data_IF_343182625119
#
_entry.id   IF_343182625119
#
_cell.length_a   1.000
_cell.length_b   1.000
_cell.length_c   1.000
_cell.angle_alpha   90.00
_cell.angle_beta   90.00
_cell.angle_gamma   90.00
#
_symmetry.space_group_name_H-M   'P 1'
#
loop_
_entity.id
_entity.type
_entity.pdbx_description
1 polymer ?
#
# COMPACT_ATOMS: atom_id res chain seq x y z
N UNK A 1 -19.43 22.60 -4.93
CA UNK A 1 -18.53 21.74 -5.90
C UNK A 1 -18.15 20.48 -5.79
N UNK A 2 -19.17 19.67 -5.18
CA UNK A 2 -18.84 18.50 -4.09
C UNK A 2 -18.72 17.65 -4.88
N UNK A 3 -17.96 17.18 -5.75
CA UNK A 3 -17.25 16.07 -6.26
C UNK A 3 -16.34 15.44 -5.93
N UNK A 4 -15.53 16.38 -5.27
CA UNK A 4 -14.16 16.31 -5.00
C UNK A 4 -14.54 15.64 -3.20
N UNK A 5 -15.63 15.20 -2.50
CA UNK A 5 -15.65 15.09 -1.21
C UNK A 5 -15.77 13.55 -1.05
N UNK A 6 -15.00 12.65 -0.44
CA UNK A 6 -15.01 11.41 -0.22
C UNK A 6 -16.77 11.03 0.22
N UNK A 7 -17.44 11.98 0.92
CA UNK A 7 -18.67 12.05 0.87
C UNK A 7 -19.65 11.55 -0.34
N UNK A 8 -18.87 11.65 -1.19
CA UNK A 8 -19.96 11.62 -2.73
C UNK A 8 -20.19 9.86 -2.96
N UNK A 9 -20.83 8.94 -2.89
CA UNK A 9 -20.45 7.71 -2.51
C UNK A 9 -21.23 7.35 -4.41
N UNK A 10 -20.53 6.95 -4.73
CA UNK A 10 -20.88 6.29 -6.10
C UNK A 10 -21.51 4.70 -6.55
N UNK A 11 -20.65 3.80 -5.41
CA UNK A 11 -20.76 2.78 -5.42
C UNK A 11 -20.89 1.83 -4.03
N UNK A 12 -21.64 1.18 -3.48
CA UNK A 12 -21.55 0.51 -2.30
C UNK A 12 -21.44 -1.07 -2.73
N UNK A 13 -20.28 -1.04 -2.65
CA UNK A 13 -19.71 -2.97 -2.69
C UNK A 13 -20.34 -3.37 -1.26
N UNK A 14 -21.36 -4.46 -1.55
CA UNK A 14 -21.55 -4.98 -0.03
C UNK A 14 -20.55 -6.16 -0.02
N UNK A 15 -19.39 -6.10 0.34
CA UNK A 15 -18.28 -6.69 0.98
C UNK A 15 -18.26 -6.88 2.59
N UNK A 16 -19.15 -7.47 3.02
CA UNK A 16 -18.92 -7.84 4.31
C UNK A 16 -20.01 -6.98 5.18
N UNK A 17 -20.17 -7.31 6.71
CA UNK A 17 -21.45 -6.89 7.34
C UNK A 17 -21.22 -5.25 7.32
N UNK A 18 -20.69 -4.27 6.96
CA UNK A 18 -20.67 -3.16 6.54
C UNK A 18 -20.31 -2.58 5.03
N UNK A 19 -20.89 -2.67 3.85
CA UNK A 19 -20.54 -2.43 2.71
C UNK A 19 -19.86 -1.31 2.57
N UNK A 20 -18.62 -1.56 2.03
CA UNK A 20 -17.90 0.12 1.71
C UNK A 20 -18.33 0.54 0.56
N UNK A 21 -18.26 2.01 0.93
CA UNK A 21 -18.86 3.34 0.05
C UNK A 21 -17.89 3.56 -0.73
N UNK A 22 -17.89 3.55 -1.62
CA UNK A 22 -16.47 4.10 -2.28
C UNK A 22 -17.11 4.99 -3.15
N UNK A 23 -15.50 5.95 -2.98
CA UNK A 23 -16.17 7.40 -3.17
C UNK A 23 -15.89 7.61 -4.84
N UNK A 24 -16.32 9.35 -5.64
CA UNK A 24 -15.43 9.54 -6.87
C UNK A 24 -14.14 9.56 -6.68
N UNK A 25 -13.62 10.33 -5.81
CA UNK A 25 -12.32 10.67 -5.63
C UNK A 25 -11.36 9.24 -5.89
N UNK A 26 -11.79 8.27 -4.68
CA UNK A 26 -11.14 7.12 -4.76
C UNK A 26 -11.06 6.38 -6.23
N UNK A 27 -12.23 6.13 -6.49
CA UNK A 27 -12.37 5.35 -7.89
C UNK A 27 -11.00 6.03 -9.38
N UNK A 28 -11.74 7.73 -9.31
CA UNK A 28 -10.97 8.02 -9.94
C UNK A 28 -9.35 8.23 -9.61
N UNK A 29 -8.85 8.40 -8.14
CA UNK A 29 -7.67 8.14 -8.05
C UNK A 29 -7.04 6.84 -8.03
N UNK A 30 -7.53 5.80 -7.53
CA UNK A 30 -7.40 4.50 -7.94
C UNK A 30 -7.29 4.05 -9.37
N UNK A 31 -8.07 4.67 -10.65
CA UNK A 31 -7.57 4.46 -12.13
C UNK A 31 -6.12 5.02 -12.15
N UNK A 32 -6.25 6.27 -11.86
CA UNK A 32 -5.22 7.17 -12.44
C UNK A 32 -3.94 6.65 -11.56
N UNK A 33 -3.82 5.94 -10.68
CA UNK A 33 -2.52 4.88 -10.00
C UNK A 33 -1.99 4.04 -11.05
N UNK A 34 -3.14 3.23 -11.13
CA UNK A 34 -3.21 1.94 -12.24
C UNK A 34 -2.60 2.39 -13.75
N UNK A 35 -3.33 3.62 -14.52
CA UNK A 35 -2.81 4.69 -15.05
C UNK A 35 -1.29 4.76 -15.04
N UNK A 36 -0.67 5.22 -14.20
CA UNK A 36 1.30 5.29 -13.35
C UNK A 36 1.70 4.04 -13.83
N UNK A 37 1.42 2.91 -13.19
CA UNK A 37 1.82 1.76 -13.44
C UNK A 37 2.07 1.19 -14.38
N UNK A 38 1.01 1.28 -15.11
CA UNK A 38 1.02 1.27 -16.77
C UNK A 38 2.16 1.58 -17.57
N UNK A 39 2.08 3.12 -17.39
CA UNK A 39 2.72 3.96 -17.82
C UNK A 39 4.41 3.77 -16.92
N UNK A 40 4.62 3.20 -16.09
CA UNK A 40 5.73 2.90 -15.48
C UNK A 40 6.45 1.83 -16.42
N UNK A 41 5.47 0.71 -16.22
CA UNK A 41 5.99 -0.71 -17.21
C UNK A 41 6.01 -0.46 -19.18
N UNK A 42 5.68 1.16 -19.43
CA UNK A 42 6.14 1.23 -21.04
C UNK A 42 7.52 2.20 -20.93
N UNK A 43 8.39 2.43 -19.50
CA UNK A 43 9.28 2.91 -19.48
C UNK A 43 9.19 4.51 -20.49
N UNK A 44 7.90 5.06 -20.70
CA UNK A 44 7.84 6.51 -20.84
C UNK A 44 8.02 7.43 -19.73
N UNK A 45 8.85 8.69 -20.15
CA UNK A 45 8.59 9.88 -18.85
C UNK A 45 7.43 10.06 -18.23
N UNK A 46 6.39 10.02 -19.61
CA UNK A 46 5.08 10.40 -18.85
C UNK A 46 4.16 10.17 -17.81
N UNK A 47 5.62 8.81 -17.39
CA UNK A 47 5.04 7.76 -16.03
C UNK A 47 4.75 8.78 -14.67
N UNK A 48 5.94 9.73 -14.95
CA UNK A 48 6.13 10.33 -13.64
C UNK A 48 5.01 11.83 -13.26
N UNK A 49 4.29 12.37 -14.40
CA UNK A 49 3.11 12.96 -14.98
C UNK A 49 2.30 12.62 -13.93
N UNK A 50 1.97 11.07 -14.47
CA UNK A 50 0.62 10.57 -13.87
C UNK A 50 1.14 10.10 -12.71
N UNK A 51 2.10 9.82 -12.10
CA UNK A 51 2.82 9.76 -10.84
C UNK A 51 2.40 11.01 -10.00
N UNK A 52 2.78 11.93 -10.27
CA UNK A 52 2.46 13.46 -9.48
C UNK A 52 0.82 13.79 -9.92
N UNK A 53 0.16 13.43 -10.40
CA UNK A 53 -1.14 13.78 -10.58
C UNK A 53 -1.42 12.60 -9.62
N UNK A 54 -1.51 11.28 -9.33
CA UNK A 54 -1.86 10.41 -8.32
C UNK A 54 -1.60 10.43 -6.92
N UNK A 55 0.18 10.80 -7.00
CA UNK A 55 0.16 11.26 -5.62
C UNK A 55 -0.29 12.85 -4.86
N UNK A 56 -0.25 13.81 -6.27
CA UNK A 56 -1.64 14.70 -5.29
C UNK A 56 -2.47 14.55 -5.29
N UNK A 57 -4.02 13.27 -6.08
CA UNK A 57 -4.98 13.28 -5.47
C UNK A 57 -4.48 12.26 -3.92
N UNK A 58 -4.16 11.42 -3.95
CA UNK A 58 -4.10 10.98 -2.65
C UNK A 58 -3.29 11.61 -1.82
N UNK A 59 -2.54 12.47 -1.94
CA UNK A 59 -2.62 13.38 -0.47
C UNK A 59 -3.60 14.44 -0.45
N UNK A 60 -4.51 14.87 -1.32
CA UNK A 60 -5.43 15.73 -1.20
C UNK A 60 -6.67 14.81 -0.18
N UNK A 61 -6.79 13.72 -0.56
CA UNK A 61 -7.60 12.75 -0.05
C UNK A 61 -7.32 12.44 1.61
N UNK A 62 -5.89 12.04 1.95
CA UNK A 62 -5.42 12.15 3.06
C UNK A 62 -5.49 13.19 3.91
N UNK A 63 -5.57 14.09 3.68
CA UNK A 63 -5.33 15.70 4.08
C UNK A 63 -6.88 15.81 4.49
N UNK A 64 -7.68 15.43 3.82
CA UNK A 64 -9.16 15.67 4.18
C UNK A 64 -9.75 14.03 5.23
N UNK A 65 -8.98 13.19 5.48
CA UNK A 65 -9.04 12.46 6.61
C UNK A 65 -8.32 12.66 7.39
N UNK A 66 -7.60 13.75 7.64
CA UNK A 66 -6.52 14.24 8.90
C UNK A 66 -5.58 13.36 9.21
N UNK A 67 -5.16 11.87 8.46
CA UNK A 67 -4.14 11.24 8.00
C UNK A 67 -2.59 11.64 7.81
N UNK A 68 -2.12 12.22 8.86
CA UNK A 68 -1.07 13.34 8.39
C UNK A 68 0.43 12.22 8.03
N UNK A 69 0.38 11.37 8.60
CA UNK A 69 1.08 10.19 8.65
C UNK A 69 1.48 9.98 7.06
N UNK A 70 0.46 9.63 6.45
CA UNK A 70 -0.17 8.88 5.11
C UNK A 70 0.18 10.06 3.96
N UNK A 71 -0.35 11.06 4.60
CA UNK A 71 0.09 12.55 3.83
C UNK A 71 1.61 12.90 3.49
N UNK A 72 2.22 13.11 4.41
CA UNK A 72 3.91 12.97 4.19
C UNK A 72 4.50 11.92 3.82
N UNK A 73 4.22 10.73 3.70
CA UNK A 73 4.69 9.70 2.86
C UNK A 73 4.46 9.95 1.26
N UNK A 74 2.93 10.24 1.03
CA UNK A 74 2.58 11.32 -0.11
C UNK A 74 3.54 12.50 -0.72
N UNK A 75 3.97 13.22 -0.01
CA UNK A 75 4.24 14.34 0.15
C UNK A 75 6.02 13.47 -0.52
N UNK A 76 6.68 12.65 0.33
CA UNK A 76 8.16 12.35 -0.28
C UNK A 76 7.87 11.20 -1.43
N UNK A 77 6.87 10.77 -1.89
CA UNK A 77 6.57 10.18 -3.40
C UNK A 77 6.58 11.03 -4.18
N UNK A 78 6.43 12.66 -4.02
CA UNK A 78 5.94 13.71 -5.13
C UNK A 78 7.30 13.78 -4.82
N UNK A 79 8.31 14.05 -4.09
CA UNK A 79 9.93 14.85 -4.46
C UNK A 79 10.36 13.40 -4.89
N UNK A 80 9.93 12.31 -4.81
CA UNK A 80 10.56 11.06 -5.73
C UNK A 80 10.71 11.01 -7.04
N UNK A 81 9.03 11.37 -7.22
CA UNK A 81 8.58 11.34 -8.37
C UNK A 81 8.88 12.62 -9.27
N UNK A 82 9.37 13.91 -8.67
CA UNK A 82 10.16 14.94 -9.57
C UNK A 82 11.60 14.91 -9.72
N UNK A 83 12.43 13.79 -8.76
CA UNK A 83 13.47 13.94 -8.95
C UNK A 83 13.69 12.78 -9.97
N UNK A 84 13.11 11.42 -10.22
CA UNK A 84 12.81 10.23 -11.18
C UNK A 84 13.30 11.28 -12.34
N UNK A 85 11.66 12.08 -12.22
CA UNK A 85 11.74 12.89 -13.89
C UNK A 85 12.81 13.95 -13.90
N UNK A 86 13.28 14.40 -13.26
CA UNK A 86 14.77 15.32 -13.09
C UNK A 86 16.23 14.37 -13.61
N UNK A 87 16.16 13.17 -12.90
CA UNK A 87 17.37 12.13 -13.15
C UNK A 87 16.59 11.59 -14.96
N UNK A 88 15.61 11.47 -15.22
CA UNK A 88 15.33 10.90 -17.11
C UNK A 88 15.27 11.99 -17.72
N UNK A 89 14.50 12.93 -17.39
CA UNK A 89 14.83 13.99 -18.74
C UNK A 89 16.60 14.53 -19.01
N UNK A 90 17.34 13.93 -18.24
CA UNK A 90 18.93 14.37 -18.09
C UNK A 90 19.41 13.43 -18.98
N UNK A 91 18.70 13.26 -20.36
CA UNK A 91 19.25 12.61 -21.12
C UNK A 91 20.98 13.28 -21.74
N UNK A 92 22.02 12.27 -21.87
CA UNK A 92 22.82 13.08 -23.05
C UNK A 92 22.96 12.88 -24.05
N UNK A 93 23.58 13.83 -24.80
CA UNK A 93 23.58 14.05 -25.94
C UNK A 93 23.54 13.21 -27.01
N UNK A 94 24.03 11.54 -26.48
CA UNK A 94 24.55 10.54 -26.99
C UNK A 94 23.20 9.35 -27.09
N UNK A 95 21.99 9.80 -26.49
CA UNK A 95 20.60 9.15 -26.96
C UNK A 95 20.66 7.35 -26.02
N UNK A 96 21.59 7.19 -24.97
CA UNK A 96 21.74 6.29 -24.27
C UNK A 96 21.35 6.41 -23.43
N UNK A 97 20.09 5.52 -22.97
CA UNK A 97 19.79 5.94 -21.42
C UNK A 97 20.30 5.39 -20.12
N UNK A 98 20.57 6.74 -19.63
CA UNK A 98 21.62 6.60 -18.31
C UNK A 98 21.45 5.65 -17.73
N UNK A 99 20.42 4.90 -17.04
CA UNK A 99 20.41 4.26 -16.19
C UNK A 99 19.58 2.68 -17.38
N UNK A 100 21.09 2.30 -17.05
CA UNK A 100 21.28 0.65 -18.09
C UNK A 100 20.35 0.15 -17.21
N UNK A 101 19.43 -0.89 -17.54
CA UNK A 101 18.49 -1.32 -16.40
C UNK A 101 19.31 -2.94 -16.51
N UNK A 102 20.05 -2.56 -15.39
CA UNK A 102 21.00 -4.29 -14.82
C UNK A 102 19.90 -5.04 -13.73
N UNK A 103 19.85 -6.10 -13.97
CA UNK A 103 19.05 -6.67 -13.14
C UNK A 103 19.83 -7.57 -11.99
N UNK A 104 19.34 -7.40 -11.10
CA UNK A 104 19.55 -7.26 -9.70
C UNK A 104 20.30 -8.61 -9.73
N UNK A 105 21.50 -8.80 -9.32
CA UNK A 105 22.22 -10.48 -9.36
C UNK A 105 21.65 -10.64 -7.99
N UNK A 106 21.33 -12.23 -8.53
CA UNK A 106 20.75 -13.14 -8.00
C UNK A 106 21.07 -13.29 -6.34
N UNK A 107 22.32 -13.12 -5.95
CA UNK A 107 23.01 -12.63 -4.53
C UNK A 107 22.02 -12.09 -3.61
N UNK A 108 21.93 -10.49 -4.29
CA UNK A 108 21.52 -9.96 -3.69
C UNK A 108 20.03 -9.72 -3.47
N UNK A 109 19.08 -10.28 -4.61
CA UNK A 109 18.26 -10.40 -4.33
C UNK A 109 17.59 -11.78 -2.67
N UNK A 110 18.49 -12.36 -3.30
CA UNK A 110 18.39 -13.49 -1.70
C UNK A 110 18.57 -12.82 -0.49
N UNK A 111 19.45 -11.97 -0.51
CA UNK A 111 19.86 -10.86 0.73
C UNK A 111 18.91 -10.16 1.12
N UNK A 112 18.17 -9.75 -0.13
CA UNK A 112 16.74 -9.05 0.01
C UNK A 112 15.37 -9.55 0.87
N UNK A 113 15.27 -10.76 0.37
CA UNK A 113 13.88 -11.60 0.54
C UNK A 113 14.34 -11.96 1.56
N UNK A 114 15.19 -12.36 2.13
CA UNK A 114 15.88 -13.03 3.40
C UNK A 114 15.67 -11.63 4.40
N UNK A 115 16.06 -10.49 4.33
CA UNK A 115 15.01 -9.44 4.99
C UNK A 115 14.10 -9.28 5.26
N UNK A 116 13.53 -9.35 4.37
CA UNK A 116 12.01 -8.93 4.45
C UNK A 116 11.53 -10.69 5.14
N UNK A 117 11.79 -11.56 5.15
CA UNK A 117 11.09 -12.56 5.55
C UNK A 117 11.38 -12.18 7.08
N UNK A 118 12.80 -11.90 7.42
CA UNK A 118 13.52 -11.52 9.18
C UNK A 118 12.57 -10.45 9.48
N UNK A 119 12.44 -9.50 8.94
CA UNK A 119 11.45 -8.38 9.13
C UNK A 119 10.02 -8.71 9.49
N UNK A 120 9.13 -9.88 8.48
CA UNK A 120 8.03 -10.07 8.90
C UNK A 120 7.78 -10.95 10.14
N UNK A 121 8.88 -11.97 10.47
CA UNK A 121 9.17 -12.68 11.71
C UNK A 121 9.44 -11.78 13.10
N UNK A 122 10.00 -10.76 12.84
CA UNK A 122 10.32 -9.62 13.99
C UNK A 122 8.92 -9.12 14.17
N UNK A 123 8.47 -8.75 13.14
CA UNK A 123 7.19 -8.26 13.24
C UNK A 123 6.24 -8.90 14.22
N UNK A 124 5.68 -10.15 13.35
CA UNK A 124 5.22 -11.38 14.12
C UNK A 124 5.66 -11.72 15.23
N UNK A 125 6.69 -11.75 15.73
CA UNK A 125 7.08 -11.95 17.23
C UNK A 125 6.99 -11.00 18.05
N UNK A 126 7.39 -9.64 17.67
CA UNK A 126 6.84 -8.40 18.36
C UNK A 126 5.70 -8.54 18.80
N UNK A 127 4.87 -9.07 17.92
CA UNK A 127 3.33 -8.92 18.35
C UNK A 127 2.36 -10.00 18.60
N UNK A 128 3.28 -10.85 19.08
CA UNK A 128 3.14 -12.02 19.82
C UNK A 128 3.82 -11.64 21.30
N UNK A 129 2.96 -10.90 21.69
CA UNK A 129 3.04 -10.83 23.51
C UNK A 129 2.79 -11.83 24.43
N UNK A 130 1.63 -12.78 24.03
CA UNK A 130 0.54 -13.06 24.92
C UNK A 130 0.99 -14.75 24.74
N UNK A 131 1.14 -15.91 23.78
CA UNK A 131 0.71 -17.09 23.96
C UNK A 131 1.54 -17.93 24.52
N UNK A 132 1.38 -17.23 25.96
CA UNK A 132 1.97 -18.23 27.17
C UNK A 132 1.50 -18.01 28.11
N UNK A 133 0.27 -17.57 28.11
CA UNK A 133 -1.33 -18.14 29.46
C UNK A 133 -1.36 -18.98 29.18
N UNK A 134 -0.89 -20.19 29.26
CA UNK A 134 -1.98 -21.34 29.29
C UNK A 134 -2.65 -21.51 30.72
N UNK A 135 -3.88 -21.09 30.53
CA UNK A 135 -4.76 -21.57 31.59
C UNK A 135 -4.47 -22.49 32.03
N UNK A 136 -4.12 -22.63 33.17
CA UNK A 136 -4.51 -24.37 34.20
C UNK A 136 -6.25 -24.28 34.08
N UNK A 137 -7.18 -23.50 33.64
CA UNK A 137 -8.22 -23.95 35.09
C UNK A 137 -9.40 -24.07 33.79
N UNK A 138 -9.44 -24.44 32.97
CA UNK A 138 -10.34 -24.90 32.48
C UNK A 138 -10.33 -26.51 31.77
N UNK A 139 -9.77 -27.23 33.17
CA UNK A 139 -9.96 -28.71 33.51
C UNK A 139 -11.02 -29.24 33.94
N UNK A 140 -12.04 -29.43 33.34
CA UNK A 140 -12.98 -30.62 33.78
C UNK A 140 -14.54 -30.01 34.73
N UNK A 141 -15.42 -29.79 33.93
CA UNK A 141 -17.06 -30.28 34.50
C UNK A 141 -17.85 -30.08 33.91
N UNK A 142 -17.94 -30.82 32.61
CA UNK A 142 -19.18 -31.89 32.02
C UNK A 142 -19.34 -32.80 32.68
N UNK A 143 -20.15 -32.88 33.58
CA UNK A 143 -20.87 -33.71 34.58
C UNK A 143 -22.34 -34.39 33.53
N UNK A 144 -21.92 -35.44 32.87
CA UNK A 144 -23.00 -36.29 32.39
C UNK A 144 -24.08 -36.40 33.52
N UNK A 145 -25.59 -36.33 33.02
CA UNK A 145 -26.60 -36.57 33.86
C UNK A 145 -26.69 -38.33 34.04
N UNK A 146 -27.04 -38.51 34.56
CA UNK A 146 -27.32 -40.04 35.14
C UNK A 146 -28.75 -40.41 34.91
N UNK A 147 -29.09 -41.52 33.70
CA UNK A 147 -30.19 -42.16 33.65
C UNK A 147 -30.13 -42.86 34.99
N UNK A 148 -31.58 -43.26 35.59
CA UNK A 148 -31.68 -44.01 36.24
C UNK A 148 -33.28 -43.89 37.17
N UNK A 149 -34.29 -44.81 36.88
CA UNK A 149 -35.26 -44.77 37.68
C UNK A 149 -36.61 -44.47 36.80
#
# INVERSE_FOLDING_TARGET
>A
MDFFSIKNVMVTIPLGEGGYALSWIEAIGTVFGLLCIWFASKEKIINYLFGLINVTLFAAIFFQIQLYASLLLQVFFFAANLYGWYAWSRQNEANEAALKIRWLPRSKAFTLVAVCLVAIALNDLLYRPGLRRSDPHCGGHYAKPRRGG
#
